data_IF_206754083248
#
_entry.id   IF_206754083248
#
_cell.length_a   1.000
_cell.length_b   1.000
_cell.length_c   1.000
_cell.angle_alpha   90.00
_cell.angle_beta   90.00
_cell.angle_gamma   90.00
#
_symmetry.space_group_name_H-M   'P 1'
#
loop_
_entity.id
_entity.type
_entity.pdbx_description
1 polymer ?
#
# COMPACT_ATOMS: atom_id res chain seq x y z
N UNK A 1 32.53 80.20 71.49
CA UNK A 1 33.34 79.17 72.08
C UNK A 1 33.77 78.08 70.54
N UNK A 2 34.81 78.50 69.98
CA UNK A 2 36.05 78.82 70.13
C UNK A 2 36.91 77.59 71.15
N UNK A 3 37.64 76.14 70.09
CA UNK A 3 38.56 76.64 69.72
C UNK A 3 39.31 75.09 69.26
N UNK A 4 39.57 74.99 68.44
CA UNK A 4 41.42 74.64 68.13
C UNK A 4 41.85 73.42 68.15
N UNK A 5 42.24 72.58 67.46
CA UNK A 5 44.04 72.18 67.18
C UNK A 5 44.31 70.87 67.85
N UNK A 6 45.50 70.07 67.45
CA UNK A 6 45.64 69.23 66.26
C UNK A 6 46.37 68.34 66.14
N UNK A 7 47.73 67.90 65.45
CA UNK A 7 47.90 66.42 65.28
C UNK A 7 48.73 66.00 66.25
N UNK A 8 49.78 64.88 65.59
CA UNK A 8 50.87 64.30 65.99
C UNK A 8 50.37 62.64 66.70
N UNK A 9 51.20 61.54 66.08
CA UNK A 9 52.39 61.45 65.39
C UNK A 9 53.18 60.20 66.53
N UNK A 10 53.76 59.59 66.86
CA UNK A 10 54.83 58.72 67.63
C UNK A 10 54.27 57.36 67.73
N UNK A 11 54.48 56.50 67.46
CA UNK A 11 55.71 55.46 67.02
C UNK A 11 55.71 54.58 68.52
N UNK A 12 55.56 53.16 68.58
CA UNK A 12 56.53 51.95 68.65
C UNK A 12 55.93 50.44 68.20
N UNK A 13 56.91 50.44 67.16
CA UNK A 13 57.26 48.77 67.21
C UNK A 13 57.67 48.39 68.02
N UNK A 14 58.13 47.14 69.32
CA UNK A 14 57.97 46.01 68.39
C UNK A 14 57.17 44.76 68.65
N UNK A 15 56.80 43.59 67.81
CA UNK A 15 56.63 42.38 68.34
C UNK A 15 56.13 41.76 69.10
N UNK A 16 54.92 40.77 69.27
CA UNK A 16 54.75 39.83 69.56
C UNK A 16 53.69 38.79 69.06
N UNK A 17 54.10 37.71 68.12
CA UNK A 17 53.58 36.72 67.09
C UNK A 17 52.33 36.27 68.45
N UNK A 18 51.15 36.06 67.73
CA UNK A 18 49.91 35.35 68.25
C UNK A 18 49.18 35.35 66.96
N UNK A 19 49.03 33.66 66.23
CA UNK A 19 48.41 33.03 65.24
C UNK A 19 46.69 33.32 65.58
N UNK A 20 46.02 34.09 64.42
CA UNK A 20 44.42 33.66 64.11
C UNK A 20 44.80 33.29 62.86
N UNK A 21 44.74 32.23 62.48
CA UNK A 21 43.64 31.59 61.83
C UNK A 21 42.93 32.42 61.01
N UNK A 22 42.86 33.08 59.72
CA UNK A 22 41.76 33.57 58.97
C UNK A 22 42.05 32.64 57.58
N UNK A 23 41.35 31.68 57.35
CA UNK A 23 41.01 31.21 56.64
C UNK A 23 40.36 32.44 55.37
N UNK A 24 41.06 32.51 54.36
CA UNK A 24 41.00 33.01 52.91
C UNK A 24 40.21 31.73 52.85
N UNK A 25 38.63 32.09 52.01
CA UNK A 25 38.16 30.88 51.61
C UNK A 25 39.01 30.64 50.25
N UNK A 26 39.94 29.40 49.65
CA UNK A 26 40.25 29.98 48.34
C UNK A 26 38.60 29.97 47.68
N UNK A 27 38.81 30.33 46.63
CA UNK A 27 37.52 30.80 45.82
C UNK A 27 38.09 29.19 44.87
N UNK A 28 37.12 28.06 45.51
CA UNK A 28 37.54 26.94 44.50
C UNK A 28 36.84 27.96 43.14
N UNK A 29 37.88 28.28 41.89
CA UNK A 29 37.10 28.32 40.46
C UNK A 29 36.20 26.93 40.18
N UNK A 30 35.25 27.45 40.19
CA UNK A 30 33.85 26.88 39.47
C UNK A 30 34.11 26.37 38.48
N UNK A 31 34.40 25.12 38.06
CA UNK A 31 34.61 25.05 36.72
C UNK A 31 33.29 25.69 35.67
N UNK A 32 32.98 26.72 35.33
CA UNK A 32 32.44 27.12 34.05
C UNK A 32 31.61 25.92 33.32
N UNK A 33 32.31 24.86 32.80
CA UNK A 33 31.52 24.40 32.27
C UNK A 33 30.82 22.92 32.86
N UNK A 34 30.17 21.96 31.43
CA UNK A 34 30.17 20.45 32.13
C UNK A 34 30.80 19.83 32.44
N UNK A 35 30.98 19.01 33.43
CA UNK A 35 31.71 17.71 33.39
C UNK A 35 32.03 16.91 33.06
N UNK A 36 32.91 16.00 32.10
CA UNK A 36 33.32 15.22 31.34
C UNK A 36 32.44 13.84 31.46
N UNK A 37 31.90 13.86 32.71
CA UNK A 37 31.06 12.82 33.22
C UNK A 37 29.87 12.88 32.63
N UNK A 38 29.23 14.48 32.95
CA UNK A 38 27.99 14.95 32.54
C UNK A 38 27.89 14.49 30.99
N UNK A 39 28.54 15.24 30.27
CA UNK A 39 28.77 15.46 28.58
C UNK A 39 28.43 13.84 28.02
N UNK A 40 29.71 12.69 28.73
CA UNK A 40 29.38 11.49 28.38
C UNK A 40 28.07 10.79 28.59
N UNK A 41 27.58 11.03 29.60
CA UNK A 41 26.52 10.35 29.95
C UNK A 41 25.46 10.73 28.89
N UNK A 42 24.84 11.88 28.58
CA UNK A 42 24.22 12.59 27.71
C UNK A 42 24.69 12.04 26.71
N UNK A 43 25.56 12.16 26.02
CA UNK A 43 26.05 11.44 25.12
C UNK A 43 25.82 10.11 24.35
N UNK A 44 26.00 8.94 25.68
CA UNK A 44 25.32 7.87 25.15
C UNK A 44 24.01 7.66 25.49
N UNK A 45 23.09 8.00 25.84
CA UNK A 45 21.89 8.21 25.43
C UNK A 45 21.11 8.94 24.62
N UNK A 46 22.15 9.88 24.14
CA UNK A 46 22.03 10.35 23.02
C UNK A 46 22.02 9.83 21.42
N UNK A 47 23.04 9.20 20.89
CA UNK A 47 23.82 7.84 20.36
C UNK A 47 22.79 6.66 20.33
N UNK A 48 22.25 6.53 21.86
CA UNK A 48 20.97 5.25 21.51
C UNK A 48 19.70 5.64 20.53
N UNK A 49 19.33 7.07 21.04
CA UNK A 49 18.12 7.49 20.61
C UNK A 49 18.46 7.74 19.21
N UNK A 50 19.56 8.47 18.13
CA UNK A 50 19.69 8.39 16.72
C UNK A 50 19.87 6.94 16.49
N UNK A 51 20.73 5.98 17.26
CA UNK A 51 20.63 4.42 16.14
C UNK A 51 18.73 4.18 16.43
N UNK A 52 18.24 4.69 17.46
CA UNK A 52 16.28 4.21 17.28
C UNK A 52 16.03 4.98 16.01
N UNK A 53 16.45 6.19 15.81
CA UNK A 53 16.20 7.05 14.68
C UNK A 53 16.10 6.62 13.25
N UNK A 54 17.93 5.73 13.35
CA UNK A 54 18.02 5.04 12.18
C UNK A 54 17.10 3.71 12.26
N UNK A 55 17.12 2.98 12.61
CA UNK A 55 15.84 1.75 13.16
C UNK A 55 14.64 2.11 12.90
N UNK A 56 14.26 3.54 12.91
CA UNK A 56 13.05 3.22 12.24
C UNK A 56 12.94 4.28 10.90
N UNK A 57 14.10 4.35 10.17
CA UNK A 57 14.16 4.37 8.86
C UNK A 57 12.87 5.56 8.21
N UNK A 58 12.83 6.59 8.98
CA UNK A 58 11.77 7.60 8.26
C UNK A 58 10.42 7.44 8.70
N UNK A 59 9.97 6.09 9.71
CA UNK A 59 8.50 5.77 10.37
C UNK A 59 8.63 6.74 12.04
N UNK A 60 7.11 7.59 11.83
CA UNK A 60 6.74 7.78 13.13
C UNK A 60 6.84 6.65 14.30
N UNK A 61 7.35 6.61 15.67
CA UNK A 61 7.99 5.92 16.67
C UNK A 61 7.39 6.50 17.99
N UNK A 62 7.04 6.23 19.13
CA UNK A 62 7.05 6.28 20.33
C UNK A 62 8.47 6.37 21.03
N UNK A 63 8.58 7.45 21.80
CA UNK A 63 10.07 7.31 22.40
C UNK A 63 10.08 6.32 23.67
N UNK A 64 10.58 5.74 23.64
CA UNK A 64 11.21 4.82 24.57
C UNK A 64 11.50 5.54 25.99
N UNK A 65 12.05 4.38 27.22
CA UNK A 65 12.75 5.31 28.26
C UNK A 65 14.15 6.02 27.90
N UNK A 66 15.17 4.93 27.15
CA UNK A 66 16.15 5.55 27.09
C UNK A 66 16.00 6.93 26.10
N UNK A 67 14.85 7.04 25.28
CA UNK A 67 15.13 8.48 24.08
C UNK A 67 14.47 9.48 25.38
N UNK A 68 13.55 9.33 26.00
CA UNK A 68 13.23 10.40 26.80
C UNK A 68 13.92 10.73 27.89
N UNK A 69 15.33 10.13 28.27
CA UNK A 69 16.00 10.28 28.75
C UNK A 69 17.06 10.74 28.08
N UNK A 70 17.64 10.54 27.65
CA UNK A 70 18.76 11.55 26.42
C UNK A 70 18.08 12.89 26.42
N UNK A 71 16.51 13.01 25.98
CA UNK A 71 15.88 14.37 26.25
C UNK A 71 16.34 15.02 27.15
N UNK A 72 16.01 14.58 28.79
CA UNK A 72 15.77 14.93 29.79
C UNK A 72 17.42 15.63 30.31
N UNK A 73 18.16 14.49 29.46
CA UNK A 73 19.71 15.06 29.88
C UNK A 73 20.31 16.22 28.81
N UNK A 74 19.96 16.17 28.18
CA UNK A 74 20.45 17.36 27.53
C UNK A 74 19.30 18.77 27.57
N UNK A 75 18.49 18.47 27.95
CA UNK A 75 17.80 19.86 28.61
C UNK A 75 18.10 20.34 29.50
N UNK A 76 18.47 19.63 30.92
CA UNK A 76 19.46 19.99 31.89
C UNK A 76 20.60 20.44 31.75
N UNK A 77 21.05 19.88 30.79
CA UNK A 77 22.85 20.38 30.05
C UNK A 77 22.29 21.90 29.64
N UNK A 78 21.89 21.99 28.95
CA UNK A 78 21.58 23.02 27.94
C UNK A 78 21.15 24.18 28.77
N UNK A 79 20.15 24.40 29.80
CA UNK A 79 19.57 25.14 31.23
C UNK A 79 20.63 25.54 31.97
N UNK A 80 21.94 24.34 32.30
CA UNK A 80 22.88 24.68 33.17
C UNK A 80 23.74 25.63 32.67
N UNK A 81 24.04 25.19 31.21
CA UNK A 81 25.03 25.70 30.28
C UNK A 81 24.81 25.98 28.77
N UNK A 82 24.16 27.29 28.72
CA UNK A 82 23.25 27.20 27.62
C UNK A 82 24.43 27.85 26.55
N UNK A 83 25.72 28.48 27.27
CA UNK A 83 26.20 29.24 25.85
C UNK A 83 27.68 28.05 25.74
N UNK A 84 27.60 26.56 26.37
CA UNK A 84 28.56 25.53 25.99
C UNK A 84 28.51 25.20 24.28
N UNK A 85 29.44 25.70 23.57
CA UNK A 85 29.11 24.58 22.26
C UNK A 85 28.98 23.40 22.42
N UNK A 86 29.36 22.06 23.13
CA UNK A 86 29.40 20.65 22.89
C UNK A 86 27.79 20.23 23.52
N UNK A 87 27.16 21.16 24.44
CA UNK A 87 25.94 20.85 24.45
C UNK A 87 24.97 21.57 23.81
N UNK A 88 25.72 22.90 22.76
CA UNK A 88 24.08 23.19 21.56
C UNK A 88 24.49 22.31 20.83
N UNK A 89 25.54 21.41 20.33
CA UNK A 89 25.28 20.76 18.91
C UNK A 89 24.72 19.14 19.63
N UNK A 90 25.18 18.68 20.64
CA UNK A 90 24.00 18.01 21.57
C UNK A 90 22.83 18.59 21.53
N UNK A 91 22.18 19.63 21.56
CA UNK A 91 20.80 19.99 21.61
C UNK A 91 20.50 20.32 20.31
N UNK A 92 20.73 20.44 18.91
CA UNK A 92 20.44 20.84 17.75
C UNK A 92 20.69 19.25 17.33
N UNK A 93 21.14 18.09 17.89
CA UNK A 93 21.64 16.98 17.38
C UNK A 93 20.03 16.19 17.71
N UNK A 94 19.66 16.33 19.20
CA UNK A 94 18.53 16.43 19.63
C UNK A 94 17.19 16.84 18.71
N UNK A 95 17.32 17.84 18.61
CA UNK A 95 15.84 18.39 17.59
C UNK A 95 16.16 17.94 16.41
N UNK A 96 17.03 17.26 15.34
CA UNK A 96 16.88 16.77 14.32
C UNK A 96 16.46 15.41 15.02
N UNK A 97 16.73 14.65 15.89
CA UNK A 97 16.59 13.23 16.69
C UNK A 97 14.87 13.40 16.47
N UNK A 98 14.50 14.71 17.19
CA UNK A 98 13.00 14.72 17.82
C UNK A 98 12.01 14.64 16.06
N UNK A 99 12.63 15.69 15.36
CA UNK A 99 11.79 15.69 14.20
C UNK A 99 11.44 14.47 13.33
N UNK A 100 13.12 14.09 13.00
CA UNK A 100 13.12 12.54 12.89
C UNK A 100 11.78 11.41 13.39
N UNK A 101 11.79 11.72 14.70
CA UNK A 101 11.01 10.69 15.37
C UNK A 101 9.15 10.72 14.85
N UNK A 102 9.11 12.09 14.35
CA UNK A 102 8.04 12.09 13.83
C UNK A 102 7.18 11.25 12.47
N UNK A 103 8.10 11.06 12.09
CA UNK A 103 8.58 10.41 10.65
C UNK A 103 8.71 11.13 9.21
N UNK A 104 9.13 10.89 8.21
CA UNK A 104 9.56 11.76 7.36
C UNK A 104 8.04 12.17 7.08
N UNK A 105 8.14 13.12 6.08
CA UNK A 105 7.08 13.96 5.50
C UNK A 105 7.46 14.48 4.14
N UNK A 106 6.78 14.26 3.18
CA UNK A 106 6.61 14.91 1.75
C UNK A 106 5.85 15.93 1.58
N UNK A 107 5.35 16.49 0.59
CA UNK A 107 4.09 17.50 0.27
C UNK A 107 3.31 16.56 -0.84
N UNK A 108 2.31 16.73 -0.51
CA UNK A 108 2.12 15.29 -1.54
C UNK A 108 0.94 16.73 -2.87
N UNK A 109 1.16 16.52 -3.76
CA UNK A 109 0.23 17.21 -4.97
C UNK A 109 -0.34 16.97 -5.65
N UNK A 110 -1.35 17.39 -6.07
CA UNK A 110 -2.48 17.39 -7.37
C UNK A 110 -1.88 16.42 -8.26
N UNK A 111 -0.66 16.49 -8.95
CA UNK A 111 0.03 15.57 -9.81
C UNK A 111 0.41 14.19 -9.12
N UNK A 112 0.47 14.48 -8.28
CA UNK A 112 0.67 13.02 -7.61
C UNK A 112 -0.73 11.94 -7.36
N UNK A 113 -1.88 13.06 -7.49
CA UNK A 113 -3.65 12.18 -6.91
C UNK A 113 -4.36 12.65 -8.36
N UNK A 114 -3.23 12.73 -9.04
CA UNK A 114 -3.63 12.73 -10.48
C UNK A 114 -4.72 11.50 -10.82
N UNK A 115 -3.99 10.38 -10.78
CA UNK A 115 -4.63 9.30 -10.92
C UNK A 115 -5.76 8.79 -10.44
N UNK A 116 -6.50 8.92 -8.79
CA UNK A 116 -7.83 9.14 -8.60
C UNK A 116 -8.86 9.94 -9.23
N UNK A 117 -7.97 10.89 -10.11
CA UNK A 117 -9.15 11.77 -10.78
C UNK A 117 -9.29 11.55 -12.08
N UNK A 118 -8.47 10.29 -12.89
CA UNK A 118 -8.59 9.59 -14.13
C UNK A 118 -9.47 8.62 -13.59
N UNK A 119 -9.55 7.48 -12.41
CA UNK A 119 -10.45 6.86 -11.97
C UNK A 119 -11.79 6.57 -11.92
N UNK A 120 -12.31 8.25 -10.77
CA UNK A 120 -13.10 8.45 -11.00
C UNK A 120 -13.54 9.20 -12.41
N UNK A 121 -12.82 9.58 -13.34
CA UNK A 121 -13.62 9.80 -14.57
C UNK A 121 -14.05 8.21 -15.44
N UNK A 122 -12.94 7.47 -15.30
CA UNK A 122 -13.01 6.04 -15.80
C UNK A 122 -14.50 5.70 -15.54
N UNK A 123 -14.53 5.75 -13.86
CA UNK A 123 -15.77 5.08 -13.36
C UNK A 123 -17.08 6.16 -13.92
N UNK A 124 -16.96 7.03 -14.37
CA UNK A 124 -18.28 7.57 -14.62
C UNK A 124 -18.46 7.65 -16.39
N UNK A 125 -17.77 6.94 -16.81
CA UNK A 125 -17.52 6.42 -18.56
C UNK A 125 -17.76 5.01 -18.62
N UNK A 126 -17.55 4.47 -17.81
CA UNK A 126 -18.26 3.00 -17.52
C UNK A 126 -19.67 2.95 -17.25
N UNK A 127 -19.80 3.69 -15.78
CA UNK A 127 -20.95 3.77 -15.40
C UNK A 127 -22.67 4.14 -16.53
N UNK A 128 -21.96 5.09 -17.39
CA UNK A 128 -23.00 5.40 -18.25
C UNK A 128 -23.29 4.38 -19.73
N UNK A 129 -22.28 3.58 -19.38
CA UNK A 129 -22.37 2.09 -20.23
C UNK A 129 -23.00 1.39 -19.70
N UNK A 130 -23.07 1.42 -18.15
CA UNK A 130 -23.79 0.79 -17.02
C UNK A 130 -24.87 0.14 -17.66
N UNK A 131 -26.02 1.42 -17.39
CA UNK A 131 -27.28 1.59 -17.25
C UNK A 131 -27.94 1.37 -18.33
N UNK A 132 -27.67 1.86 -19.69
CA UNK A 132 -27.62 0.97 -21.01
C UNK A 132 -27.66 -0.25 -21.59
N UNK A 133 -26.77 -0.85 -21.40
CA UNK A 133 -26.75 -2.21 -20.51
C UNK A 133 -27.93 -3.12 -19.46
N UNK A 134 -27.78 -2.77 -18.53
CA UNK A 134 -29.07 -3.12 -17.68
C UNK A 134 -30.07 -3.22 -18.25
N UNK A 135 -30.62 -2.27 -19.05
CA UNK A 135 -31.71 -2.13 -19.98
C UNK A 135 -31.76 -3.03 -21.07
N UNK A 136 -30.95 -3.28 -21.74
CA UNK A 136 -30.87 -4.38 -22.61
C UNK A 136 -31.15 -5.21 -22.31
N UNK A 137 -30.33 -5.93 -20.98
CA UNK A 137 -30.10 -7.51 -20.66
C UNK A 137 -31.71 -7.61 -19.84
N UNK A 138 -32.57 -6.35 -19.51
CA UNK A 138 -34.25 -6.53 -19.05
C UNK A 138 -35.01 -6.61 -20.11
N UNK A 139 -34.94 -5.82 -20.98
CA UNK A 139 -35.53 -6.15 -22.62
C UNK A 139 -35.21 -7.20 -22.94
N UNK A 140 -33.88 -8.27 -22.83
CA UNK A 140 -33.32 -8.97 -23.49
C UNK A 140 -34.54 -10.54 -23.15
N UNK A 141 -34.42 -10.55 -21.66
CA UNK A 141 -36.01 -11.32 -20.72
C UNK A 141 -37.14 -11.04 -21.15
N UNK A 142 -37.49 -9.88 -21.24
CA UNK A 142 -38.80 -9.56 -21.46
C UNK A 142 -38.97 -9.66 -23.22
N UNK A 143 -37.93 -9.62 -24.37
CA UNK A 143 -38.50 -10.19 -25.85
C UNK A 143 -38.50 -11.88 -25.41
N UNK A 144 -37.83 -12.35 -24.87
CA UNK A 144 -37.33 -14.14 -24.98
C UNK A 144 -38.64 -14.53 -24.50
N UNK A 145 -39.70 -13.67 -23.79
CA UNK A 145 -40.76 -13.83 -23.18
C UNK A 145 -40.71 -14.19 -21.83
N UNK A 146 -39.33 -14.10 -20.98
CA UNK A 146 -39.61 -13.86 -19.48
C UNK A 146 -40.37 -13.07 -19.01
N UNK A 147 -40.80 -13.63 -17.95
CA UNK A 147 -41.32 -12.67 -17.21
C UNK A 147 -40.19 -12.23 -15.74
N UNK A 148 -40.03 -10.60 -15.37
CA UNK A 148 -39.56 -10.42 -14.36
C UNK A 148 -40.51 -10.08 -13.30
N UNK A 149 -40.76 -10.93 -12.47
CA UNK A 149 -41.69 -10.83 -11.02
C UNK A 149 -40.92 -9.54 -10.07
N UNK A 150 -41.87 -9.31 -9.42
CA UNK A 150 -41.55 -7.92 -8.34
C UNK A 150 -41.33 -9.17 -7.36
N UNK A 151 -40.20 -8.94 -6.33
CA UNK A 151 -39.35 -9.72 -5.53
C UNK A 151 -40.42 -9.59 -4.45
N UNK A 152 -41.10 -8.56 -4.33
CA UNK A 152 -41.72 -7.97 -2.86
C UNK A 152 -43.46 -7.94 -2.87
N UNK A 153 -44.40 -8.48 -2.52
CA UNK A 153 -44.14 -9.50 -0.96
C UNK A 153 -43.84 -10.76 -1.79
N UNK A 154 -43.00 -11.61 -1.30
CA UNK A 154 -42.26 -12.71 -1.79
C UNK A 154 -43.82 -13.84 -1.80
N UNK A 155 -43.54 -14.34 -2.70
CA UNK A 155 -44.54 -15.20 -2.59
C UNK A 155 -44.72 -16.82 -1.96
N UNK A 156 -45.38 -17.17 -1.01
CA UNK A 156 -45.25 -18.04 0.16
C UNK A 156 -44.86 -19.89 -0.87
N UNK A 157 -43.47 -20.37 -0.79
CA UNK A 157 -43.22 -21.46 -0.92
C UNK A 157 -44.30 -22.61 -1.08
N UNK A 158 -44.95 -22.24 0.41
CA UNK A 158 -45.83 -23.41 0.66
C UNK A 158 -47.02 -23.26 0.49
N UNK A 159 -47.56 -21.82 -0.02
CA UNK A 159 -49.02 -21.62 -1.13
C UNK A 159 -48.91 -21.30 -2.17
N UNK A 160 -47.85 -20.90 -2.88
CA UNK A 160 -47.82 -20.82 -4.30
C UNK A 160 -47.93 -21.89 -4.66
N UNK A 161 -48.33 -22.40 -6.54
CA UNK A 161 -47.81 -23.03 -7.20
C UNK A 161 -46.15 -23.36 -7.78
N UNK A 162 -45.80 -23.90 -7.89
CA UNK A 162 -44.19 -23.77 -7.76
C UNK A 162 -43.94 -23.71 -9.27
N UNK A 163 -45.25 -24.33 -10.20
CA UNK A 163 -45.17 -23.81 -11.82
C UNK A 163 -45.18 -22.82 -12.46
N UNK A 164 -46.14 -21.99 -11.13
CA UNK A 164 -46.55 -20.41 -11.80
C UNK A 164 -44.95 -19.57 -11.42
N UNK A 165 -43.98 -19.71 -10.42
CA UNK A 165 -43.04 -18.90 -10.40
C UNK A 165 -41.83 -19.71 -11.15
N UNK A 166 -41.35 -20.91 -11.15
CA UNK A 166 -40.19 -21.68 -11.57
C UNK A 166 -40.14 -21.12 -12.94
N UNK A 167 -39.42 -20.84 -13.39
CA UNK A 167 -38.34 -20.27 -14.53
C UNK A 167 -38.72 -18.92 -14.92
N UNK A 168 -39.26 -18.18 -13.68
CA UNK A 168 -39.64 -16.43 -13.86
C UNK A 168 -38.38 -15.66 -13.41
N UNK A 169 -38.30 -14.47 -13.92
CA UNK A 169 -36.96 -13.96 -13.53
C UNK A 169 -37.41 -13.02 -11.88
N UNK A 170 -36.26 -12.46 -11.27
CA UNK A 170 -36.87 -11.65 -10.05
C UNK A 170 -35.69 -10.66 -10.10
N UNK A 171 -35.83 -9.53 -9.33
CA UNK A 171 -34.86 -8.55 -9.20
C UNK A 171 -35.00 -8.63 -7.54
N UNK A 172 -33.54 -8.86 -7.29
CA UNK A 172 -33.37 -8.74 -5.77
C UNK A 172 -32.33 -7.79 -4.94
N UNK A 173 -33.07 -6.53 -4.68
CA UNK A 173 -32.39 -5.31 -4.51
C UNK A 173 -31.38 -5.19 -3.30
N UNK A 174 -31.38 -6.25 -2.13
CA UNK A 174 -30.72 -6.47 -1.05
C UNK A 174 -29.80 -7.32 -1.37
N UNK A 175 -29.13 -7.83 -2.36
CA UNK A 175 -28.35 -9.14 -2.26
C UNK A 175 -26.52 -8.43 -1.94
N UNK A 176 -26.30 -9.35 -0.39
CA UNK A 176 -25.20 -8.96 -0.01
C UNK A 176 -24.16 -10.09 0.34
N UNK A 177 -22.95 -9.63 -0.29
CA UNK A 177 -22.26 -11.21 -0.61
C UNK A 177 -20.42 -10.23 -0.22
N UNK A 178 -19.73 -11.32 0.76
CA UNK A 178 -20.08 -11.89 1.21
C UNK A 178 -21.14 -12.00 2.41
N UNK A 179 -21.61 -11.36 3.59
CA UNK A 179 -22.18 -10.56 4.31
C UNK A 179 -23.35 -11.93 4.74
N UNK A 180 -23.89 -12.10 3.51
CA UNK A 180 -25.35 -13.16 3.44
C UNK A 180 -25.22 -14.59 3.51
N UNK A 181 -23.67 -15.02 3.30
CA UNK A 181 -23.50 -16.22 2.38
C UNK A 181 -23.58 -17.58 3.31
N UNK A 182 -23.89 -18.44 3.34
CA UNK A 182 -23.84 -19.80 3.84
C UNK A 182 -23.90 -20.73 2.61
N UNK A 183 -23.61 -22.53 3.61
CA UNK A 183 -23.63 -23.11 3.16
C UNK A 183 -23.99 -24.54 3.14
N UNK A 184 -25.06 -24.88 2.44
CA UNK A 184 -26.43 -26.20 2.90
C UNK A 184 -26.43 -26.84 2.42
N UNK A 185 -26.56 -28.23 2.30
CA UNK A 185 -27.19 -29.49 1.20
C UNK A 185 -25.93 -29.24 0.04
N UNK A 186 -24.51 -29.15 0.61
CA UNK A 186 -23.60 -28.98 -0.69
C UNK A 186 -23.53 -28.08 -1.25
N UNK A 187 -24.58 -27.20 -1.30
CA UNK A 187 -24.56 -25.46 -2.43
C UNK A 187 -24.08 -24.50 -1.23
N UNK A 188 -23.89 -23.37 -2.06
CA UNK A 188 -23.38 -22.68 -1.80
C UNK A 188 -24.42 -20.88 -2.41
N UNK A 189 -24.46 -20.68 -1.26
CA UNK A 189 -26.19 -19.37 -0.90
C UNK A 189 -25.93 -17.99 -0.48
N UNK A 190 -26.62 -17.25 -1.00
CA UNK A 190 -26.64 -15.86 -0.31
C UNK A 190 -27.96 -16.02 -0.36
N UNK A 191 -28.48 -15.70 1.36
CA UNK A 191 -29.76 -15.26 1.07
C UNK A 191 -30.20 -14.14 1.18
N UNK A 192 -31.87 -13.61 0.86
CA UNK A 192 -31.99 -12.61 0.93
C UNK A 192 -33.64 -12.40 1.31
N UNK A 193 -33.77 -11.18 2.51
CA UNK A 193 -34.78 -11.48 2.06
C UNK A 193 -34.88 -12.33 4.49
N UNK A 194 -36.06 -12.38 4.97
CA UNK A 194 -36.04 -12.49 6.58
C UNK A 194 -37.80 -12.88 6.74
N UNK A 195 -37.89 -13.72 8.02
CA UNK A 195 -39.04 -14.62 7.53
C UNK A 195 -40.60 -13.97 8.39
N UNK A 196 -40.10 -12.33 7.85
CA UNK A 196 -41.65 -11.70 7.58
C UNK A 196 -41.60 -11.66 6.15
N UNK A 197 -40.46 -11.62 5.44
CA UNK A 197 -40.67 -11.04 4.05
C UNK A 197 -40.90 -11.86 3.06
N UNK A 198 -40.56 -13.26 3.35
CA UNK A 198 -39.84 -14.82 2.54
C UNK A 198 -38.21 -14.90 2.40
N UNK A 199 -38.25 -15.75 1.43
CA UNK A 199 -36.83 -16.10 1.81
C UNK A 199 -36.44 -16.40 -0.10
N UNK A 200 -35.34 -15.76 -0.41
CA UNK A 200 -34.66 -16.16 -2.22
C UNK A 200 -33.03 -16.66 -1.26
N UNK A 201 -33.04 -17.76 -1.85
CA UNK A 201 -31.81 -18.36 -2.06
C UNK A 201 -30.76 -18.16 -3.39
N UNK A 202 -30.20 -16.82 -3.26
CA UNK A 202 -29.59 -17.08 -4.60
C UNK A 202 -28.39 -17.81 -4.61
N UNK A 203 -27.61 -19.08 -5.52
CA UNK A 203 -27.02 -20.14 -5.24
C UNK A 203 -25.74 -19.36 -6.26
N UNK A 204 -24.69 -19.52 -5.49
CA UNK A 204 -22.81 -19.08 -5.75
C UNK A 204 -22.45 -20.30 -6.64
N UNK A 205 -22.80 -21.59 -6.68
CA UNK A 205 -22.16 -22.59 -7.09
C UNK A 205 -22.40 -23.14 -8.32
N UNK A 206 -23.09 -21.91 -8.88
CA UNK A 206 -23.45 -22.28 -10.70
C UNK A 206 -22.17 -21.44 -11.59
N UNK A 207 -22.53 -21.87 -12.71
CA UNK A 207 -21.31 -21.09 -13.63
C UNK A 207 -21.86 -19.94 -13.60
N UNK A 208 -23.06 -19.65 -13.66
CA UNK A 208 -23.80 -18.20 -14.55
C UNK A 208 -23.31 -16.95 -12.96
N UNK A 209 -23.06 -17.67 -11.64
CA UNK A 209 -22.31 -16.96 -10.75
C UNK A 209 -20.93 -16.69 -11.09
N UNK A 210 -20.36 -17.85 -11.50
CA UNK A 210 -18.76 -17.35 -11.68
C UNK A 210 -18.58 -16.88 -12.69
N UNK A 211 -19.13 -16.91 -14.01
CA UNK A 211 -18.82 -15.56 -15.07
C UNK A 211 -19.33 -14.18 -14.87
N UNK A 212 -20.55 -14.24 -14.24
CA UNK A 212 -20.70 -12.72 -13.80
C UNK A 212 -20.23 -12.33 -12.67
N UNK A 213 -19.53 -12.84 -11.59
CA UNK A 213 -18.98 -12.71 -10.61
C UNK A 213 -17.19 -12.57 -10.70
N UNK A 214 -16.85 -13.49 -11.63
CA UNK A 214 -15.53 -12.88 -12.23
C UNK A 214 -15.10 -12.20 -13.27
N UNK A 215 -16.53 -11.70 -13.90
CA UNK A 215 -16.41 -10.47 -14.66
C UNK A 215 -16.41 -9.11 -13.52
N UNK A 216 -17.10 -9.05 -12.36
CA UNK A 216 -16.99 -7.82 -12.09
C UNK A 216 -15.70 -7.76 -11.10
N UNK A 217 -15.11 -9.11 -11.07
CA UNK A 217 -13.55 -9.03 -10.50
C UNK A 217 -12.49 -8.70 -11.09
N UNK A 218 -13.03 -8.33 -12.35
CA UNK A 218 -11.99 -7.81 -13.95
C UNK A 218 -12.43 -6.43 -13.45
N UNK A 219 -13.87 -6.03 -13.46
CA UNK A 219 -13.89 -4.88 -13.40
C UNK A 219 -13.50 -4.00 -12.26
N UNK A 220 -13.22 -4.72 -11.08
CA UNK A 220 -12.66 -4.04 -9.72
C UNK A 220 -10.86 -3.91 -10.07
N UNK A 221 -10.49 -4.65 -11.08
CA UNK A 221 -9.14 -4.70 -11.43
C UNK A 221 -8.90 -3.15 -12.28
N UNK A 222 -9.50 -3.65 -13.37
CA UNK A 222 -9.35 -2.63 -14.37
C UNK A 222 -9.67 -1.35 -14.64
N UNK A 223 -10.94 -0.69 -13.41
CA UNK A 223 -11.81 0.56 -14.07
C UNK A 223 -11.86 0.66 -12.38
N UNK A 224 -12.15 0.37 -11.34
CA UNK A 224 -12.58 0.63 -9.79
C UNK A 224 -12.50 -0.51 -8.71
N UNK A 225 -11.76 -0.20 -7.67
CA UNK A 225 -12.08 -1.48 -6.81
C UNK A 225 -13.18 -1.38 -5.62
N UNK A 226 -14.05 -0.42 -5.71
CA UNK A 226 -15.15 0.03 -5.05
C UNK A 226 -16.59 -0.67 -5.56
N UNK A 227 -16.91 -1.13 -5.06
CA UNK A 227 -18.03 -1.84 -5.35
C UNK A 227 -19.30 -2.04 -4.00
N UNK A 228 -19.21 -1.13 -3.77
CA UNK A 228 -20.58 -0.86 -2.41
C UNK A 228 -21.22 -2.01 -2.60
N UNK A 229 -21.73 -2.53 -1.33
CA UNK A 229 -22.92 -3.36 -0.81
C UNK A 229 -24.07 -2.55 -0.52
N UNK A 230 -25.51 -3.14 -0.48
CA UNK A 230 -26.01 -4.22 -1.51
C UNK A 230 -25.94 -4.17 -3.24
N UNK A 231 -25.93 -5.22 -3.60
CA UNK A 231 -25.79 -5.37 -5.21
C UNK A 231 -27.68 -5.37 -5.23
N UNK A 232 -28.16 -5.03 -6.40
CA UNK A 232 -28.98 -5.40 -7.22
C UNK A 232 -28.67 -6.92 -8.42
N UNK A 233 -29.37 -7.84 -8.11
CA UNK A 233 -29.18 -9.39 -8.70
C UNK A 233 -30.86 -9.79 -9.94
N UNK A 234 -29.86 -9.80 -10.69
CA UNK A 234 -30.88 -10.37 -11.48
C UNK A 234 -30.65 -11.65 -11.25
N UNK A 235 -32.16 -12.54 -11.40
CA UNK A 235 -31.77 -14.13 -11.72
C UNK A 235 -33.32 -14.84 -11.76
N UNK A 236 -32.84 -15.97 -11.79
CA UNK A 236 -34.53 -16.85 -12.55
C UNK A 236 -34.29 -17.92 -11.66
N UNK A 237 -36.14 -18.01 -11.20
CA UNK A 237 -36.29 -18.70 -10.02
C UNK A 237 -36.11 -20.34 -10.73
N UNK A 238 -35.15 -21.59 -9.85
CA UNK A 238 -35.16 -22.93 -10.83
C UNK A 238 -35.83 -23.70 -9.61
N UNK A 239 -36.43 -23.38 -8.50
CA UNK A 239 -36.64 -23.84 -7.22
C UNK A 239 -37.38 -23.48 -6.08
N UNK A 240 -38.07 -24.50 -4.98
CA UNK A 240 -38.30 -24.08 -3.64
C UNK A 240 -37.02 -25.13 -3.20
N UNK A 241 -36.47 -24.47 -2.24
CA UNK A 241 -35.73 -25.49 -1.09
C UNK A 241 -36.12 -25.30 0.33
N UNK A 242 -35.96 -25.93 1.24
CA UNK A 242 -35.90 -25.90 2.67
C UNK A 242 -34.79 -25.81 3.39
N UNK A 243 -34.12 -24.29 3.11
CA UNK A 243 -32.64 -24.41 4.16
C UNK A 243 -32.52 -23.96 5.43
N UNK A 244 -31.23 -23.73 5.66
CA UNK A 244 -30.83 -22.75 7.05
C UNK A 244 -29.63 -22.04 6.63
N UNK A 245 -30.79 -20.61 6.48
CA UNK A 245 -29.64 -18.99 6.05
C UNK A 245 -29.07 -18.93 7.39
N UNK A 246 -28.07 -19.65 7.77
CA UNK A 246 -26.84 -19.05 8.58
C UNK A 246 -25.30 -20.27 8.05
N UNK A 247 -24.13 -18.82 8.49
CA UNK A 247 -23.01 -18.83 8.24
C UNK A 247 -22.88 -19.98 9.49
N UNK A 248 -21.96 -20.50 9.07
CA UNK A 248 -20.99 -21.32 10.61
C UNK A 248 -21.31 -22.67 10.99
N UNK A 249 -20.66 -23.13 11.35
CA UNK A 249 -20.96 -25.02 11.82
C UNK A 249 -22.10 -25.36 12.47
N UNK A 250 -21.85 -24.78 13.77
CA UNK A 250 -23.31 -24.70 14.41
C UNK A 250 -24.41 -23.45 13.93
N UNK A 251 -25.60 -24.49 13.66
CA UNK A 251 -26.56 -23.79 13.47
C UNK A 251 -27.77 -23.84 14.39
N UNK A 252 -28.22 -22.35 14.70
CA UNK A 252 -29.57 -22.20 15.71
C UNK A 252 -30.41 -21.79 15.24
N UNK A 253 -30.72 -21.47 13.94
CA UNK A 253 -31.87 -20.61 13.12
C UNK A 253 -32.34 -22.14 12.74
N UNK A 254 -33.72 -22.05 12.77
CA UNK A 254 -34.73 -23.04 11.84
C UNK A 254 -34.62 -23.52 10.60
N UNK A 255 -34.92 -24.23 9.77
CA UNK A 255 -35.11 -24.36 8.35
C UNK A 255 -36.02 -23.85 7.85
N UNK A 256 -36.08 -22.93 7.05
CA UNK A 256 -36.90 -21.93 5.79
C UNK A 256 -37.17 -22.02 4.55
N UNK A 257 -38.24 -22.31 4.48
CA UNK A 257 -38.72 -22.31 2.47
C UNK A 257 -38.62 -20.93 2.43
N UNK A 258 -37.67 -21.23 1.14
CA UNK A 258 -37.00 -20.04 -0.22
C UNK A 258 -37.26 -20.40 -1.88
N UNK A 259 -37.46 -19.61 -2.10
CA UNK A 259 -37.37 -19.74 -3.83
C UNK A 259 -35.70 -20.11 -4.07
N UNK A 260 -34.99 -20.64 -4.50
CA UNK A 260 -33.76 -20.66 -5.19
C UNK A 260 -33.39 -20.35 -6.61
N UNK A 261 -32.72 -19.28 -6.59
CA UNK A 261 -32.39 -18.46 -7.30
C UNK A 261 -30.92 -19.03 -8.09
N UNK A 262 -30.88 -19.01 -9.81
CA UNK A 262 -29.64 -18.72 -10.09
C UNK A 262 -29.44 -17.17 -11.01
N UNK A 263 -28.64 -16.60 -10.22
CA UNK A 263 -28.17 -15.38 -10.68
C UNK A 263 -27.15 -15.35 -12.39
N UNK A 264 -27.93 -14.38 -13.18
CA UNK A 264 -27.66 -13.89 -14.36
C UNK A 264 -26.78 -12.91 -14.71
N UNK A 265 -27.04 -11.87 -13.84
CA UNK A 265 -26.59 -10.54 -14.00
C UNK A 265 -26.68 -9.82 -12.53
N UNK A 266 -25.67 -9.23 -12.39
CA UNK A 266 -25.37 -8.35 -11.01
C UNK A 266 -25.25 -7.22 -11.55
N UNK A 267 -25.97 -6.22 -11.04
CA UNK A 267 -26.00 -4.38 -11.11
C UNK A 267 -24.88 -3.99 -9.48
N UNK A 268 -23.95 -3.47 -9.65
CA UNK A 268 -23.44 -2.57 -8.48
C UNK A 268 -23.99 -1.16 -9.43
N UNK A 269 -25.08 -0.51 -8.24
CA UNK A 269 -26.05 0.83 -8.99
C UNK A 269 -24.93 2.26 -9.20
N UNK A 270 -25.37 2.44 -10.69
CA UNK A 270 -24.82 3.69 -11.22
C UNK A 270 -22.97 3.59 -11.34
N UNK A 271 -22.39 2.72 -11.38
CA UNK A 271 -20.97 1.76 -11.49
C UNK A 271 -21.17 0.85 -12.63
N UNK A 272 -21.23 -0.39 -12.25
CA UNK A 272 -21.35 -1.66 -13.58
C UNK A 272 -22.47 -2.32 -13.29
N UNK A 273 -22.82 -3.21 -14.66
CA UNK A 273 -22.83 -4.42 -14.57
C UNK A 273 -22.41 -5.67 -15.01
N UNK A 274 -22.53 -6.42 -14.22
CA UNK A 274 -21.62 -7.96 -15.04
C UNK A 274 -22.99 -9.09 -14.86
N UNK A 275 -22.69 -9.98 -16.21
CA UNK A 275 -23.27 -10.72 -16.27
C UNK A 275 -22.69 -11.89 -16.76
N UNK A 276 -23.26 -12.99 -16.84
CA UNK A 276 -22.88 -14.75 -17.36
C UNK A 276 -22.88 -14.59 -18.86
N UNK A 277 -22.17 -15.19 -19.90
CA UNK A 277 -22.24 -15.36 -21.23
C UNK A 277 -21.70 -16.64 -21.32
N UNK A 278 -22.49 -17.49 -21.47
CA UNK A 278 -21.82 -19.29 -21.96
C UNK A 278 -20.58 -19.23 -22.76
N UNK A 279 -21.19 -18.30 -23.95
CA UNK A 279 -20.36 -18.35 -25.06
C UNK A 279 -18.78 -17.19 -25.35
N UNK A 280 -18.68 -16.71 -23.81
CA UNK A 280 -17.45 -15.70 -23.80
C UNK A 280 -16.49 -16.73 -22.93
N UNK A 281 -15.44 -16.37 -23.13
CA UNK A 281 -14.42 -17.53 -23.42
C UNK A 281 -14.04 -17.56 -21.74
N UNK A 282 -14.27 -15.93 -21.34
CA UNK A 282 -14.21 -15.83 -19.11
C UNK A 282 -15.28 -16.35 -18.56
N UNK A 283 -16.18 -16.83 -19.31
CA UNK A 283 -17.71 -17.38 -18.81
C UNK A 283 -18.48 -16.44 -18.20
N UNK A 284 -18.37 -14.24 -18.87
CA UNK A 284 -18.87 -13.40 -18.52
C UNK A 284 -18.49 -12.37 -19.02
N UNK A 285 -18.97 -11.13 -18.86
CA UNK A 285 -18.80 -9.79 -19.05
C UNK A 285 -19.12 -9.32 -18.05
N UNK A 286 -18.86 -7.54 -18.32
CA UNK A 286 -19.12 -6.33 -17.70
C UNK A 286 -19.06 -5.39 -18.96
N UNK A 287 -20.11 -4.09 -18.43
CA UNK A 287 -20.52 -3.32 -19.26
C UNK A 287 -19.20 -2.58 -19.67
N UNK A 288 -19.46 -1.80 -21.00
CA UNK A 288 -17.97 -1.73 -21.55
C UNK A 288 -16.24 -2.35 -21.27
N UNK A 289 -16.37 -3.56 -21.05
CA UNK A 289 -15.43 -4.41 -21.07
C UNK A 289 -14.40 -4.59 -22.35
N UNK A 290 -15.74 -5.11 -23.82
CA UNK A 290 -15.41 -4.96 -25.11
C UNK A 290 -14.51 -3.90 -25.20
N UNK A 291 -14.73 -2.69 -24.41
CA UNK A 291 -14.32 -1.12 -25.36
C UNK A 291 -13.26 -0.66 -24.88
N UNK A 292 -12.84 -1.31 -23.11
CA UNK A 292 -12.33 -0.67 -22.28
C UNK A 292 -10.98 -0.07 -22.83
N UNK A 293 -10.34 -1.21 -23.02
CA UNK A 293 -8.94 -0.17 -23.69
C UNK A 293 -8.77 1.12 -24.49
N UNK A 294 -10.26 1.47 -25.51
CA UNK A 294 -10.47 2.23 -25.89
C UNK A 294 -10.92 3.93 -25.33
N UNK A 295 -11.07 3.74 -23.80
CA UNK A 295 -11.86 3.95 -22.73
C UNK A 295 -10.66 4.93 -22.06
N UNK A 296 -9.44 3.91 -22.02
CA UNK A 296 -8.80 3.94 -21.32
C UNK A 296 -7.05 4.85 -22.20
N UNK A 297 -7.27 4.79 -23.42
CA UNK A 297 -6.01 4.99 -24.18
C UNK A 297 -5.35 6.09 -23.71
N UNK A 298 -6.13 6.84 -23.84
CA UNK A 298 -5.78 8.73 -23.79
C UNK A 298 -5.34 8.96 -22.48
N UNK A 299 -5.76 7.99 -21.45
CA UNK A 299 -5.45 8.25 -20.28
C UNK A 299 -4.25 8.06 -19.57
N UNK A 300 -3.55 7.13 -20.42
CA UNK A 300 -2.49 6.19 -19.59
C UNK A 300 -1.35 7.50 -19.82
N UNK A 301 -0.08 7.43 -18.47
CA UNK A 301 0.92 8.12 -18.79
C UNK A 301 2.04 7.55 -19.33
N UNK A 302 2.28 6.63 -19.96
CA UNK A 302 2.92 5.22 -20.22
C UNK A 302 2.32 4.15 -21.00
N UNK A 303 2.72 4.12 -22.24
CA UNK A 303 2.05 2.99 -22.98
C UNK A 303 3.12 1.64 -23.01
N UNK A 304 4.42 1.73 -23.46
CA UNK A 304 5.45 1.36 -23.60
C UNK A 304 6.56 1.37 -22.32
N UNK A 305 7.82 0.34 -22.43
CA UNK A 305 8.39 0.45 -21.88
C UNK A 305 10.03 0.71 -23.05
N UNK A 306 10.57 1.90 -22.60
CA UNK A 306 11.92 2.23 -23.66
C UNK A 306 12.73 1.17 -23.07
N UNK A 307 13.84 1.23 -24.33
CA UNK A 307 14.36 -0.34 -24.55
C UNK A 307 15.72 0.06 -23.40
N UNK A 308 16.14 1.72 -23.70
CA UNK A 308 17.52 2.50 -22.51
C UNK A 308 16.62 2.78 -21.32
N UNK A 309 15.43 2.10 -20.69
CA UNK A 309 14.82 3.05 -19.36
C UNK A 309 15.68 2.70 -18.34
N UNK A 310 16.51 3.38 -17.41
CA UNK A 310 17.22 3.39 -16.29
C UNK A 310 16.42 2.90 -15.23
N UNK A 311 17.00 2.34 -14.30
CA UNK A 311 16.46 1.22 -13.18
C UNK A 311 15.50 2.20 -12.03
N UNK A 312 15.83 3.56 -12.36
CA UNK A 312 14.64 4.10 -11.36
C UNK A 312 13.46 4.79 -12.37
N UNK A 313 13.36 4.92 -13.48
CA UNK A 313 12.13 4.82 -14.44
C UNK A 313 11.26 4.00 -14.53
N UNK A 314 12.31 2.71 -14.67
CA UNK A 314 11.61 1.05 -14.97
C UNK A 314 10.58 1.09 -13.32
N UNK A 315 11.02 1.92 -12.56
CA UNK A 315 10.48 1.81 -11.00
C UNK A 315 8.63 2.32 -10.91
N UNK A 316 9.28 3.63 -11.67
CA UNK A 316 8.21 4.91 -11.49
C UNK A 316 7.27 4.44 -12.52
N UNK A 317 7.98 3.48 -13.87
CA UNK A 317 6.96 3.25 -14.92
C UNK A 317 5.71 2.07 -14.62
N UNK A 318 6.94 1.16 -13.70
CA UNK A 318 6.13 -0.02 -12.73
C UNK A 318 4.86 0.15 -11.84
N UNK A 319 4.56 1.45 -10.95
CA UNK A 319 3.84 2.21 -10.14
C UNK A 319 2.79 2.66 -10.41
N UNK A 320 3.06 3.18 -11.76
CA UNK A 320 2.59 4.30 -12.36
C UNK A 320 1.26 3.16 -13.48
N UNK A 321 1.82 2.15 -13.84
CA UNK A 321 1.19 1.13 -14.59
C UNK A 321 -0.15 0.58 -13.55
N UNK A 322 0.07 0.43 -12.11
CA UNK A 322 -1.06 -0.08 -10.90
C UNK A 322 -1.40 1.42 -11.26
N UNK A 323 -1.30 1.66 -10.47
CA UNK A 323 -2.04 3.22 -10.20
C UNK A 323 -2.96 3.30 -11.32
N UNK A 324 -2.54 3.15 -12.79
CA UNK A 324 -3.63 3.48 -13.90
C UNK A 324 -4.18 2.38 -14.32
N UNK A 325 -4.00 1.25 -13.64
CA UNK A 325 -4.64 -0.12 -13.79
C UNK A 325 -4.42 -0.51 -15.28
N UNK A 326 -3.10 -0.47 -15.71
CA UNK A 326 -2.51 -0.79 -17.03
C UNK A 326 -2.01 -2.50 -16.52
N UNK A 327 -2.72 -3.15 -16.77
CA UNK A 327 -2.22 -4.83 -16.47
C UNK A 327 -1.25 -5.27 -17.63
N UNK A 328 -1.15 -4.67 -18.41
CA UNK A 328 -0.08 -5.25 -19.24
C UNK A 328 1.06 -4.22 -19.54
N UNK A 329 1.24 -3.18 -19.57
CA UNK A 329 2.00 -2.63 -18.97
C UNK A 329 2.69 -3.00 -17.50
N UNK A 330 2.30 -3.09 -16.67
CA UNK A 330 2.62 -3.82 -15.24
C UNK A 330 3.36 -5.06 -15.39
N UNK A 331 2.76 -5.78 -16.49
CA UNK A 331 3.58 -7.27 -17.11
C UNK A 331 4.83 -7.14 -17.83
N UNK A 332 5.03 -5.96 -18.31
CA UNK A 332 5.80 -5.76 -19.30
C UNK A 332 7.01 -5.09 -18.31
N UNK A 333 7.06 -4.60 -17.75
CA UNK A 333 7.91 -4.11 -16.79
C UNK A 333 8.40 -5.60 -16.04
N UNK A 334 7.90 -6.61 -15.64
CA UNK A 334 8.87 -7.75 -14.83
C UNK A 334 9.40 -8.63 -15.62
N UNK A 335 10.32 -9.19 -15.26
CA UNK A 335 11.29 -10.07 -15.80
C UNK A 335 10.78 -11.31 -16.43
N UNK A 336 11.07 -10.91 -17.86
CA UNK A 336 10.01 -12.25 -18.77
C UNK A 336 10.47 -14.00 -17.67
N UNK A 337 11.28 -14.30 -16.98
CA UNK A 337 11.40 -15.47 -16.55
C UNK A 337 10.15 -15.57 -15.81
N UNK A 338 9.72 -14.82 -14.54
CA UNK A 338 8.51 -14.82 -13.58
C UNK A 338 7.15 -14.91 -14.50
N UNK A 339 7.11 -14.45 -15.55
CA UNK A 339 5.61 -14.57 -16.44
C UNK A 339 5.36 -15.81 -17.71
N UNK A 340 6.49 -16.89 -17.19
CA UNK A 340 6.72 -17.95 -17.90
C UNK A 340 5.35 -18.83 -18.26
N UNK A 341 4.89 -19.20 -17.32
CA UNK A 341 3.82 -19.86 -16.80
C UNK A 341 2.69 -19.43 -16.73
N UNK A 342 0.99 -20.53 -16.46
CA UNK A 342 0.50 -19.61 -16.03
C UNK A 342 -0.28 -19.36 -14.82
N UNK A 343 0.46 -20.71 -13.61
CA UNK A 343 0.69 -20.53 -12.41
C UNK A 343 1.53 -18.73 -12.03
N UNK A 344 2.38 -19.01 -12.45
CA UNK A 344 2.97 -17.30 -12.18
C UNK A 344 2.76 -16.32 -12.51
N UNK A 345 1.63 -16.44 -14.19
CA UNK A 345 0.91 -15.09 -14.24
C UNK A 345 -0.36 -14.70 -13.47
N UNK A 346 -0.94 -16.08 -12.85
CA UNK A 346 -1.95 -15.71 -11.49
C UNK A 346 -1.35 -15.30 -10.05
N UNK A 347 0.22 -15.95 -9.94
CA UNK A 347 0.54 -15.17 -8.80
C UNK A 347 1.03 -13.50 -8.84
N UNK A 348 1.32 -13.49 -10.04
CA UNK A 348 1.60 -12.05 -10.50
C UNK A 348 0.02 -10.63 -10.49
N UNK A 349 -1.20 -11.81 -10.78
CA UNK A 349 -2.07 -11.22 -10.95
C UNK A 349 -2.55 -10.76 -9.12
N UNK A 350 -2.11 -11.76 -8.34
CA UNK A 350 -2.54 -11.26 -6.81
C UNK A 350 -1.42 -10.49 -6.32
N UNK A 351 -0.63 -10.19 -6.65
CA UNK A 351 0.32 -8.90 -6.59
C UNK A 351 -0.56 -7.98 -6.71
N UNK A 352 -0.61 -7.85 -7.91
CA UNK A 352 -1.51 -6.37 -8.80
C UNK A 352 -2.41 -6.20 -7.88
N UNK A 353 -3.41 -7.08 -7.78
CA UNK A 353 -4.50 -7.20 -6.69
C UNK A 353 -4.15 -6.76 -5.15
N UNK A 354 -3.52 -6.96 -4.56
CA UNK A 354 -2.59 -6.26 -3.20
C UNK A 354 -1.76 -4.92 -3.73
N UNK A 355 -1.37 -4.79 -4.87
CA UNK A 355 -1.09 -3.12 -4.74
C UNK A 355 -2.40 -2.26 -5.43
N UNK A 356 -3.25 -2.89 -5.81
CA UNK A 356 -4.71 -1.79 -6.10
C UNK A 356 -4.98 -1.34 -4.94
N UNK A 357 -4.81 -2.74 -3.72
CA UNK A 357 -5.73 -2.11 -2.33
C UNK A 357 -4.82 -1.60 -1.27
N UNK A 358 -3.72 -1.29 -2.14
CA UNK A 358 -2.69 -0.24 -1.16
C UNK A 358 -2.69 0.88 -1.60
N UNK A 359 -2.07 1.02 -3.01
CA UNK A 359 -2.32 2.56 -3.43
C UNK A 359 -3.93 3.20 -2.71
N UNK A 360 -4.88 2.32 -2.47
CA UNK A 360 -6.04 2.73 -2.27
C UNK A 360 -5.78 3.38 -0.41
N UNK A 361 -5.40 2.57 0.19
CA UNK A 361 -5.48 2.31 1.42
C UNK A 361 -4.40 2.98 2.37
N UNK A 362 -3.28 2.49 1.77
CA UNK A 362 -2.07 2.66 2.65
C UNK A 362 -1.13 3.71 2.35
N UNK A 363 -0.94 3.77 0.62
CA UNK A 363 -0.12 4.83 0.58
C UNK A 363 -0.84 5.65 -0.91
N UNK A 364 0.02 6.37 -1.32
CA UNK A 364 -0.95 7.58 -2.41
C UNK A 364 0.69 7.64 -3.83
N UNK A 365 1.85 7.95 -2.75
CA UNK A 365 3.01 7.83 -4.13
C UNK A 365 4.05 6.91 -3.31
N UNK A 366 5.16 6.75 -4.45
CA UNK A 366 6.54 5.80 -4.42
C UNK A 366 7.50 6.67 -4.79
N UNK A 367 8.44 7.03 -3.82
CA UNK A 367 9.71 8.01 -4.08
C UNK A 367 10.34 6.72 -4.15
N UNK A 368 11.04 6.83 -5.59
CA UNK A 368 12.43 6.20 -6.22
C UNK A 368 13.65 6.34 -5.59
N UNK A 369 14.28 6.64 -4.59
CA UNK A 369 15.88 7.00 -4.55
C UNK A 369 17.10 6.58 -5.50
N UNK A 370 17.49 7.76 -5.74
CA UNK A 370 18.94 7.66 -6.97
C UNK A 370 19.80 7.33 -5.98
N UNK A 371 21.07 6.42 -6.95
CA UNK A 371 22.49 6.35 -6.07
C UNK A 371 22.20 4.90 -6.22
N UNK A 372 21.58 3.77 -6.85
CA UNK A 372 22.51 2.27 -6.49
C UNK A 372 23.29 2.10 -7.36
N UNK A 373 24.14 0.62 -6.79
CA UNK A 373 25.18 0.43 -7.49
C UNK A 373 24.74 -1.15 -8.35
N UNK A 374 25.01 -1.33 -9.19
CA UNK A 374 25.17 -2.42 -10.68
C UNK A 374 26.33 -3.48 -10.54
N UNK A 375 25.75 -4.12 -9.95
CA UNK A 375 26.11 -5.59 -9.55
C UNK A 375 26.63 -6.76 -10.75
N UNK A 376 27.27 -7.36 -11.26
CA UNK A 376 27.18 -8.37 -12.63
C UNK A 376 26.72 -9.75 -11.34
N UNK A 377 26.06 -10.03 -11.17
CA UNK A 377 25.53 -11.79 -10.68
C UNK A 377 25.47 -12.86 -11.78
N UNK A 378 26.19 -12.72 -12.79
CA UNK A 378 26.37 -13.80 -13.61
C UNK A 378 26.64 -13.57 -14.66
N UNK A 379 27.75 -14.40 -15.55
CA UNK A 379 28.72 -13.94 -16.72
C UNK A 379 29.71 -13.15 -16.13
N UNK A 380 30.90 -13.01 -17.11
CA UNK A 380 32.51 -12.50 -16.86
C UNK A 380 32.40 -10.89 -17.69
N UNK A 381 32.41 -9.97 -16.71
CA UNK A 381 32.71 -8.57 -17.69
C UNK A 381 34.03 -8.33 -17.12
N UNK A 382 34.96 -8.56 -18.23
CA UNK A 382 36.36 -7.71 -18.42
C UNK A 382 36.37 -6.53 -18.58
N UNK A 383 36.41 -5.49 -17.10
CA UNK A 383 36.34 -4.02 -17.25
C UNK A 383 37.92 -3.43 -18.07
N UNK A 384 37.44 -2.52 -18.84
CA UNK A 384 38.33 -1.82 -19.62
C UNK A 384 39.40 -1.25 -18.84
N UNK A 385 40.62 -1.57 -18.97
CA UNK A 385 41.78 -0.79 -18.02
C UNK A 385 41.55 -1.87 -17.19
N UNK A 386 40.95 -3.09 -16.49
CA UNK A 386 41.44 -3.83 -15.30
C UNK A 386 42.67 -4.79 -15.41
N UNK A 387 43.26 -4.72 -14.37
CA UNK A 387 44.09 -5.78 -14.66
C UNK A 387 43.95 -7.10 -15.31
N UNK A 388 42.92 -7.52 -15.13
CA UNK A 388 42.40 -9.31 -16.67
C UNK A 388 42.71 -7.81 -17.72
N UNK A 389 42.46 -7.01 -18.43
CA UNK A 389 41.98 -6.67 -19.53
C UNK A 389 43.60 -6.17 -19.87
N UNK A 390 44.79 -5.93 -19.19
CA UNK A 390 45.81 -6.02 -19.53
C UNK A 390 46.57 -7.06 -19.79
N UNK A 391 46.75 -8.32 -19.23
CA UNK A 391 46.63 -9.70 -19.52
C UNK A 391 46.54 -10.05 -20.96
N UNK A 392 44.79 -9.75 -21.13
CA UNK A 392 44.16 -10.44 -22.09
C UNK A 392 44.54 -9.44 -23.54
N UNK A 393 44.54 -10.53 -24.46
CA UNK A 393 44.38 -10.36 -26.14
C UNK A 393 42.61 -10.26 -26.68
N UNK A 394 42.66 -9.63 -27.42
CA UNK A 394 41.58 -9.01 -28.08
C UNK A 394 40.77 -10.61 -28.39
N UNK A 395 41.66 -11.80 -28.99
CA UNK A 395 41.26 -13.12 -29.39
C UNK A 395 40.83 -14.21 -27.88
N UNK A 396 41.69 -13.39 -26.71
CA UNK A 396 41.20 -14.76 -25.19
C UNK A 396 39.93 -13.82 -24.82
N UNK A 397 39.74 -12.18 -24.74
CA UNK A 397 38.63 -11.23 -24.45
C UNK A 397 37.47 -12.11 -24.86
N UNK A 398 37.54 -12.29 -26.08
CA UNK A 398 36.45 -12.79 -26.79
C UNK A 398 35.87 -14.16 -27.31
N UNK A 399 37.60 -15.20 -26.86
CA UNK A 399 37.07 -16.66 -25.94
C UNK A 399 36.62 -17.05 -24.55
N UNK A 400 36.84 -15.74 -23.86
CA UNK A 400 36.32 -15.81 -22.51
C UNK A 400 34.78 -15.12 -22.31
N UNK A 401 34.54 -14.19 -23.70
CA UNK A 401 33.48 -14.05 -23.60
C UNK A 401 32.33 -15.16 -24.28
N UNK A 402 32.58 -15.51 -25.59
CA UNK A 402 32.07 -17.00 -25.95
C UNK A 402 32.20 -18.39 -25.45
N UNK A 403 32.95 -17.79 -24.03
CA UNK A 403 32.06 -19.51 -22.89
C UNK A 403 31.93 -19.16 -22.18
N UNK A 404 31.52 -17.51 -21.51
CA UNK A 404 30.73 -17.21 -20.70
C UNK A 404 28.95 -17.33 -20.82
N UNK A 405 28.32 -17.85 -19.94
CA UNK A 405 26.91 -18.03 -19.91
C UNK A 405 26.53 -16.31 -20.20
N UNK A 406 25.36 -16.38 -20.32
CA UNK A 406 24.69 -14.40 -20.22
C UNK A 406 25.03 -13.79 -19.03
N UNK A 407 25.32 -12.82 -19.50
CA UNK A 407 25.64 -11.74 -18.60
C UNK A 407 24.51 -11.64 -18.05
N UNK A 408 24.21 -11.07 -16.49
CA UNK A 408 22.97 -10.53 -15.87
C UNK A 408 23.56 -10.16 -14.94
N UNK A 409 23.02 -8.56 -15.08
CA UNK A 409 23.79 -7.54 -14.08
C UNK A 409 22.18 -7.30 -12.89
N UNK A 410 22.73 -6.48 -12.32
CA UNK A 410 21.10 -6.50 -10.74
C UNK A 410 21.60 -5.04 -10.12
N UNK A 411 20.47 -4.25 -10.38
CA UNK A 411 20.83 -3.35 -9.41
C UNK A 411 19.61 -3.44 -8.39
N UNK A 412 19.39 -2.47 -7.19
CA UNK A 412 19.03 -2.48 -6.15
C UNK A 412 18.06 -1.41 -5.80
N UNK A 413 17.22 -0.84 -6.02
CA UNK A 413 16.51 0.29 -6.19
C UNK A 413 15.68 0.75 -4.70
N UNK A 414 16.36 1.27 -3.68
CA UNK A 414 15.16 1.78 -2.76
C UNK A 414 14.73 2.62 -2.84
N UNK A 415 12.94 2.08 -2.36
CA UNK A 415 11.49 2.92 -2.52
C UNK A 415 11.34 3.35 -1.11
N UNK A 416 10.74 4.55 -0.76
CA UNK A 416 10.00 4.71 -0.09
C UNK A 416 8.68 5.53 -0.36
N UNK A 417 7.51 5.12 0.40
CA UNK A 417 5.95 4.99 0.14
C UNK A 417 5.28 6.15 1.45
N UNK A 418 4.65 7.05 0.69
CA UNK A 418 3.69 7.96 1.42
C UNK A 418 2.03 7.84 1.61
N UNK A 419 1.62 8.36 2.41
CA UNK A 419 0.52 8.58 2.76
C UNK A 419 -0.23 9.67 2.44
N UNK A 420 -1.68 9.37 2.24
CA UNK A 420 -2.53 10.73 1.62
C UNK A 420 -2.13 11.95 2.08
N UNK A 421 -1.56 11.64 3.77
CA UNK A 421 -1.07 13.44 4.45
C UNK A 421 0.27 13.57 4.03
N UNK A 422 0.88 13.15 3.11
CA UNK A 422 2.50 12.66 3.18
C UNK A 422 3.25 12.01 3.93
N UNK A 423 2.80 11.68 5.02
CA UNK A 423 3.87 10.62 5.74
C UNK A 423 4.41 9.24 5.17
N UNK A 424 5.42 8.78 5.71
CA UNK A 424 6.24 7.88 5.58
C UNK A 424 5.12 6.43 5.72
N UNK A 425 4.54 6.32 5.36
CA UNK A 425 3.55 4.66 5.39
C UNK A 425 4.58 3.41 5.87
N UNK A 426 5.87 2.96 5.15
CA UNK A 426 5.99 1.93 5.16
C UNK A 426 7.73 2.27 5.67
N UNK A 427 8.90 0.73 5.72
CA UNK A 427 9.93 0.97 6.26
C UNK A 427 10.16 1.16 4.29
N UNK A 428 11.35 1.85 4.23
CA UNK A 428 12.03 1.94 2.73
C UNK A 428 12.67 0.56 2.29
N UNK A 429 12.08 0.14 1.21
CA UNK A 429 12.30 -0.91 0.43
C UNK A 429 13.07 -1.28 -0.66
N UNK A 430 13.53 -2.31 -1.16
CA UNK A 430 14.47 -2.51 -2.24
C UNK A 430 13.81 -3.20 -3.33
N UNK A 431 13.81 -2.66 -4.24
CA UNK A 431 13.60 -3.04 -6.18
C UNK A 431 14.89 -3.98 -6.16
N UNK A 432 14.88 -5.38 -6.72
CA UNK A 432 15.53 -5.72 -7.76
C UNK A 432 15.24 -5.70 -8.88
N UNK A 433 16.02 -4.94 -9.85
CA UNK A 433 15.89 -4.94 -11.36
C UNK A 433 17.36 -6.01 -11.54
N UNK A 434 16.90 -6.74 -12.44
CA UNK A 434 17.87 -7.47 -13.40
C UNK A 434 18.07 -6.80 -14.61
N UNK A 435 18.78 -7.03 -15.73
CA UNK A 435 19.32 -7.02 -17.16
C UNK A 435 19.95 -7.86 -18.00
N UNK A 436 19.86 -8.43 -19.08
CA UNK A 436 20.64 -9.18 -19.76
C UNK A 436 21.13 -9.02 -20.76
N UNK A 437 22.40 -8.95 -21.08
CA UNK A 437 23.56 -9.13 -21.93
C UNK A 437 23.76 -7.39 -22.34
N UNK A 438 23.18 -6.43 -20.87
CA UNK A 438 23.45 -4.67 -21.52
C UNK A 438 22.13 -4.57 -21.92
N UNK A 439 20.92 -5.51 -22.11
CA UNK A 439 19.28 -5.28 -22.44
C UNK A 439 19.13 -3.90 -21.48
N UNK A 440 17.50 -4.24 -22.04
CA UNK A 440 16.81 -3.57 -20.86
C UNK A 440 16.11 -3.85 -19.29
N UNK A 441 16.42 -3.26 -18.53
CA UNK A 441 16.18 -3.57 -17.23
C UNK A 441 14.61 -3.88 -16.83
N UNK A 442 14.74 -4.83 -16.04
CA UNK A 442 13.19 -5.68 -15.57
C UNK A 442 13.37 -5.55 -14.38
N UNK A 443 11.95 -5.51 -13.60
CA UNK A 443 11.23 -6.11 -11.82
C UNK A 443 11.63 -7.43 -11.84
N UNK A 444 13.02 -7.75 -11.29
CA UNK A 444 12.98 -9.41 -10.63
C UNK A 444 12.60 -9.63 -9.84
N UNK A 445 12.66 -8.43 -8.23
CA UNK A 445 11.81 -8.70 -7.08
C UNK A 445 11.78 -7.43 -6.13
N UNK A 446 11.39 -7.44 -5.38
CA UNK A 446 10.53 -6.58 -4.17
C UNK A 446 9.79 -6.06 -5.09
N UNK A 447 9.45 -4.61 -4.25
CA UNK A 447 7.94 -4.62 -3.79
C UNK A 447 6.81 -4.11 -5.08
N UNK A 448 5.65 -4.67 -4.87
CA UNK A 448 5.58 -5.96 -4.23
C UNK A 448 5.08 -6.93 -5.36
N UNK A 449 6.35 -7.27 -6.18
CA UNK A 449 6.47 -9.17 -6.68
C UNK A 449 6.96 -9.99 -5.78
#
# INVERSE_FOLDING_TARGET
>A
MRRKVPPVLILALPLAVMLMYMAAPSLAVAEEGPTNSELTNAEHFLEKLEAHVVRAGGKPFEMTYDDNEALRRVRELKEKYPDDPQVEEMFQRVRVAIMASKGDYIEITDEILAYRQMEAELVERVAAVADEQWQSILGDVAASGGEVMEAWPCPDPMETDPNATIGKYVLLDDFRYPDNEFTDMGGQFVHIGAGARGWYFVRLSTRAWLGAYEALKRYRRQVSQETPIPWTVLGRIDTVSLLIPQAGEERTMSPQFGWVVTPVAINVGGLVVSWADPEHELGGEYSAEAGLQELKWDMYTYTEVPDDVEPEQLVEIFATAIKEKNWDLYLECIDPARRATPTAIQRLQYFYDNNLERYRRWYVYVQVMEGYEIDVIKGTIIEEGSMEDFFLDEGQQETIAGRDQEIVEQALVEIRTYDENGQQSAFPKDVTLRRYNGGRWYIAAGYPL
#
